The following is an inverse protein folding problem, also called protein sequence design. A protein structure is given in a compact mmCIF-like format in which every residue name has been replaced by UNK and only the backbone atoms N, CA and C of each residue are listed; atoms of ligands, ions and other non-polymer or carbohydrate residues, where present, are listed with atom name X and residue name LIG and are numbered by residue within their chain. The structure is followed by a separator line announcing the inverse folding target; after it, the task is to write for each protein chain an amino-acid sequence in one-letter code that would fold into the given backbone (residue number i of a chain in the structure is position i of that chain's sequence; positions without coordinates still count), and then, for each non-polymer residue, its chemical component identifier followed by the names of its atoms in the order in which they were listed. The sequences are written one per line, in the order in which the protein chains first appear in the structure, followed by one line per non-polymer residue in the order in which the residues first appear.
data_IF_297966179569
#
_entry.id   IF_297966179569
#
_cell.length_a   1.000
_cell.length_b   1.000
_cell.length_c   1.000
_cell.angle_alpha   90.00
_cell.angle_beta   90.00
_cell.angle_gamma   90.00
#
_symmetry.space_group_name_H-M   'P 1'
#
loop_
_entity.id
_entity.type
_entity.pdbx_description
1 polymer ?
2 polymer ?
#
# COMPACT_ATOMS: atom_id res chain seq x y z
N UNK A 4 12.18 -11.30 -0.25
CA UNK A 4 13.39 -11.71 -0.98
C UNK A 4 14.00 -10.73 -2.00
N UNK A 5 13.23 -9.69 -2.39
CA UNK A 5 13.68 -8.71 -3.38
C UNK A 5 14.15 -7.46 -2.65
N UNK A 6 13.35 -6.39 -2.64
CA UNK A 6 13.78 -5.09 -2.16
C UNK A 6 14.86 -4.44 -3.04
N UNK A 7 14.47 -3.31 -3.65
CA UNK A 7 15.43 -2.44 -4.43
C UNK A 7 15.65 -2.97 -5.84
N UNK A 8 15.17 -2.19 -6.83
CA UNK A 8 15.39 -2.55 -8.25
C UNK A 8 15.82 -1.27 -8.97
N UNK A 9 16.46 -1.39 -10.13
CA UNK A 9 16.87 -0.24 -10.90
C UNK A 9 15.59 0.41 -11.44
N UNK A 10 15.64 1.70 -11.82
CA UNK A 10 14.50 2.29 -12.50
C UNK A 10 14.40 1.67 -13.89
N UNK A 11 13.19 1.54 -14.43
CA UNK A 11 13.07 0.99 -15.79
C UNK A 11 14.02 -0.21 -15.94
N UNK B 10 22.89 26.40 3.47
CA UNK B 10 22.80 24.90 3.47
C UNK B 10 23.36 24.37 4.79
N UNK B 11 22.49 24.27 5.81
CA UNK B 11 22.87 23.78 7.12
C UNK B 11 22.38 22.35 7.34
N UNK B 12 21.90 21.73 6.25
CA UNK B 12 21.42 20.36 6.24
C UNK B 12 22.47 19.41 5.63
N UNK B 13 23.48 19.95 4.93
CA UNK B 13 24.58 19.17 4.38
C UNK B 13 25.93 19.87 4.52
N UNK B 14 26.88 19.25 5.25
CA UNK B 14 28.26 19.73 5.33
C UNK B 14 28.93 19.66 3.96
N UNK B 15 30.19 20.15 3.84
CA UNK B 15 30.70 20.51 2.52
C UNK B 15 31.69 19.47 1.97
N UNK B 16 32.37 18.74 2.88
CA UNK B 16 33.40 17.80 2.45
C UNK B 16 32.96 16.34 2.57
N UNK B 17 32.38 15.80 1.49
CA UNK B 17 31.71 14.52 1.56
C UNK B 17 32.12 13.68 0.35
N UNK B 18 32.63 12.47 0.65
CA UNK B 18 33.29 11.65 -0.36
C UNK B 18 32.87 10.17 -0.22
N UNK B 19 32.68 9.53 -1.38
CA UNK B 19 32.33 8.11 -1.46
C UNK B 19 32.87 7.52 -2.76
N UNK B 20 33.53 6.33 -2.66
CA UNK B 20 34.00 5.60 -3.83
C UNK B 20 32.76 5.18 -4.59
N UNK B 21 31.81 4.62 -3.82
CA UNK B 21 30.55 4.11 -4.42
C UNK B 21 29.47 5.17 -4.22
N UNK B 22 29.10 5.85 -5.29
CA UNK B 22 28.11 6.90 -5.25
C UNK B 22 26.76 6.32 -5.62
N UNK B 23 25.90 6.27 -4.61
CA UNK B 23 24.71 5.44 -4.69
C UNK B 23 23.56 6.13 -3.96
N UNK B 24 22.36 6.02 -4.57
CA UNK B 24 21.17 6.50 -3.89
C UNK B 24 20.11 5.39 -3.91
N UNK B 25 19.19 5.52 -2.94
CA UNK B 25 18.06 4.64 -2.81
C UNK B 25 16.78 5.43 -2.57
N UNK B 26 15.77 5.19 -3.40
CA UNK B 26 14.44 5.78 -3.21
C UNK B 26 13.42 4.74 -2.80
N UNK B 27 12.69 5.10 -1.74
CA UNK B 27 11.56 4.36 -1.22
C UNK B 27 10.29 5.17 -1.47
N UNK B 28 9.39 4.64 -2.31
CA UNK B 28 8.08 5.23 -2.48
C UNK B 28 7.11 4.50 -1.59
N UNK B 29 6.59 5.20 -0.56
CA UNK B 29 5.80 4.56 0.46
C UNK B 29 4.40 5.15 0.43
N UNK B 30 3.42 4.30 0.15
CA UNK B 30 2.05 4.73 -0.05
C UNK B 30 1.10 3.92 0.82
N UNK B 31 0.13 4.61 1.37
CA UNK B 31 -0.95 3.96 2.07
C UNK B 31 -2.24 4.16 1.26
N UNK B 32 -2.91 3.07 0.87
CA UNK B 32 -4.13 3.21 0.06
C UNK B 32 -5.40 2.95 0.89
N UNK B 33 -6.32 3.91 0.86
CA UNK B 33 -7.53 3.88 1.66
C UNK B 33 -8.76 3.75 0.76
N UNK B 34 -9.73 2.95 1.19
CA UNK B 34 -10.85 2.49 0.37
C UNK B 34 -12.08 2.24 1.23
N UNK B 35 -13.22 2.71 0.73
CA UNK B 35 -14.51 2.32 1.29
C UNK B 35 -15.42 1.93 0.14
N UNK B 36 -15.71 0.64 0.01
CA UNK B 36 -16.51 0.15 -1.10
C UNK B 36 -17.90 -0.26 -0.59
N UNK B 37 -18.95 0.07 -1.36
CA UNK B 37 -20.33 -0.37 -1.13
C UNK B 37 -20.51 -1.85 -1.43
N UNK B 38 -21.62 -2.48 -0.99
CA UNK B 38 -21.80 -3.94 -1.17
C UNK B 38 -21.97 -4.33 -2.63
N UNK B 39 -22.53 -3.40 -3.42
CA UNK B 39 -22.67 -3.54 -4.87
C UNK B 39 -21.32 -3.57 -5.57
N UNK B 40 -20.50 -2.55 -5.28
CA UNK B 40 -19.17 -2.42 -5.89
C UNK B 40 -18.87 -0.97 -6.26
N UNK B 41 -19.62 -0.02 -5.71
CA UNK B 41 -19.33 1.39 -5.87
C UNK B 41 -18.14 1.73 -4.98
N UNK B 42 -17.25 2.57 -5.50
CA UNK B 42 -16.26 3.20 -4.66
C UNK B 42 -16.93 4.39 -4.00
N UNK B 43 -17.25 4.29 -2.70
CA UNK B 43 -17.74 5.41 -1.92
C UNK B 43 -16.67 6.46 -1.65
N UNK B 44 -15.41 6.03 -1.44
CA UNK B 44 -14.35 6.93 -1.06
C UNK B 44 -13.02 6.20 -1.12
N UNK B 45 -11.98 6.91 -1.56
CA UNK B 45 -10.69 6.28 -1.79
C UNK B 45 -9.65 7.36 -1.90
N UNK B 46 -8.52 7.20 -1.21
CA UNK B 46 -7.41 8.12 -1.36
C UNK B 46 -6.08 7.41 -1.11
N UNK B 47 -5.00 8.01 -1.58
CA UNK B 47 -3.65 7.56 -1.28
C UNK B 47 -2.85 8.67 -0.60
N UNK B 48 -2.11 8.31 0.45
CA UNK B 48 -1.14 9.18 1.10
C UNK B 48 0.21 8.56 0.86
N UNK B 49 1.15 9.36 0.40
CA UNK B 49 2.44 8.88 -0.03
C UNK B 49 3.56 9.79 0.44
N UNK B 50 4.76 9.24 0.43
CA UNK B 50 5.95 10.01 0.70
C UNK B 50 7.06 9.25 0.00
N UNK B 51 8.00 10.04 -0.52
CA UNK B 51 9.23 9.51 -1.07
C UNK B 51 10.35 9.71 -0.08
N UNK B 52 11.04 8.61 0.25
CA UNK B 52 12.23 8.70 1.06
C UNK B 52 13.46 8.44 0.19
N UNK B 53 14.51 9.26 0.42
CA UNK B 53 15.74 9.15 -0.40
C UNK B 53 16.97 8.91 0.49
N UNK B 54 17.60 7.73 0.36
CA UNK B 54 18.84 7.46 1.06
C UNK B 54 19.96 7.74 0.07
N UNK B 55 20.78 8.76 0.35
CA UNK B 55 21.79 9.22 -0.61
C UNK B 55 23.18 9.11 -0.01
N UNK B 56 24.09 8.54 -0.82
CA UNK B 56 25.51 8.44 -0.49
C UNK B 56 26.26 8.96 -1.72
N UNK B 57 26.28 10.30 -1.80
CA UNK B 57 26.74 11.02 -2.97
C UNK B 57 27.85 11.98 -2.61
N UNK B 58 28.80 12.10 -3.53
CA UNK B 58 30.04 12.81 -3.25
C UNK B 58 29.84 14.28 -3.54
N UNK B 59 30.08 15.10 -2.51
CA UNK B 59 30.28 16.53 -2.69
C UNK B 59 29.13 17.36 -2.13
N UNK B 60 28.58 18.22 -3.01
CA UNK B 60 27.33 18.95 -2.81
C UNK B 60 26.59 18.93 -4.15
N UNK B 61 25.83 17.86 -4.46
CA UNK B 61 25.30 17.68 -5.82
C UNK B 61 23.89 18.19 -6.09
N UNK B 62 23.66 18.57 -7.34
CA UNK B 62 22.37 19.11 -7.72
C UNK B 62 21.57 18.00 -8.41
N UNK B 63 20.59 17.47 -7.66
CA UNK B 63 19.76 16.39 -8.14
C UNK B 63 18.41 16.91 -8.59
N UNK B 64 17.85 16.23 -9.60
CA UNK B 64 16.56 16.52 -10.20
C UNK B 64 15.67 15.28 -10.20
N UNK B 65 14.60 15.28 -9.39
CA UNK B 65 13.69 14.15 -9.27
C UNK B 65 12.51 14.28 -10.25
N UNK B 66 12.47 13.37 -11.22
CA UNK B 66 11.37 13.28 -12.14
C UNK B 66 10.56 12.00 -11.90
N UNK B 67 9.26 12.20 -11.65
CA UNK B 67 8.25 11.14 -11.70
C UNK B 67 7.39 11.37 -12.94
N UNK B 68 6.15 10.88 -12.89
CA UNK B 68 5.24 10.79 -14.04
C UNK B 68 4.01 11.63 -13.69
N UNK B 69 4.24 12.93 -13.46
CA UNK B 69 3.23 13.85 -12.99
C UNK B 69 2.45 14.42 -14.19
N UNK B 70 1.15 14.65 -13.96
CA UNK B 70 0.25 15.34 -14.88
C UNK B 70 -0.48 14.28 -15.72
N UNK B 91 1.06 8.43 -16.46
CA UNK B 91 1.10 9.78 -15.81
C UNK B 91 -0.05 9.93 -14.81
N UNK B 92 0.23 10.48 -13.61
CA UNK B 92 -0.76 10.57 -12.54
C UNK B 92 -0.88 11.98 -11.95
N UNK B 93 -1.90 12.11 -11.08
CA UNK B 93 -2.46 13.38 -10.71
C UNK B 93 -2.32 13.58 -9.20
N UNK B 94 -1.37 14.45 -8.84
CA UNK B 94 -1.17 14.79 -7.45
C UNK B 94 -2.09 15.94 -7.05
N UNK B 95 -3.02 15.64 -6.13
CA UNK B 95 -3.90 16.63 -5.55
C UNK B 95 -3.12 17.73 -4.85
N UNK B 96 -2.12 17.37 -4.04
CA UNK B 96 -1.33 18.35 -3.31
C UNK B 96 -0.16 17.63 -2.65
N UNK B 97 0.87 18.40 -2.25
CA UNK B 97 2.07 17.82 -1.70
C UNK B 97 3.04 18.87 -1.15
N UNK B 98 3.31 18.82 0.17
CA UNK B 98 4.46 19.47 0.79
C UNK B 98 5.77 18.81 0.36
N UNK B 99 6.89 19.49 0.67
CA UNK B 99 8.23 19.04 0.36
C UNK B 99 9.17 19.26 1.55
N UNK B 100 10.47 19.07 1.31
CA UNK B 100 11.52 19.21 2.30
C UNK B 100 12.28 20.51 2.03
N UNK B 101 12.72 21.15 3.13
CA UNK B 101 13.60 22.33 3.06
C UNK B 101 14.32 22.45 1.71
N UNK B 102 15.17 21.47 1.41
CA UNK B 102 16.12 21.54 0.30
C UNK B 102 15.47 21.67 -1.07
N UNK B 103 14.14 21.71 -1.12
CA UNK B 103 13.50 21.70 -2.42
C UNK B 103 13.24 23.15 -2.83
N UNK B 104 13.62 23.43 -4.08
CA UNK B 104 13.54 24.75 -4.67
C UNK B 104 12.30 24.75 -5.58
N UNK B 105 11.32 25.55 -5.19
CA UNK B 105 10.02 25.51 -5.90
C UNK B 105 9.97 26.47 -7.08
N UNK B 106 9.19 26.13 -8.09
CA UNK B 106 9.01 26.94 -9.28
C UNK B 106 7.50 27.18 -9.50
N UNK B 112 7.61 22.71 -14.15
CA UNK B 112 8.26 23.02 -12.85
C UNK B 112 8.46 21.70 -12.08
N UNK B 113 9.60 21.04 -12.38
CA UNK B 113 10.03 19.75 -11.82
C UNK B 113 10.95 19.97 -10.62
N UNK B 114 11.18 18.90 -9.82
CA UNK B 114 11.64 18.99 -8.43
C UNK B 114 13.17 18.98 -8.38
N UNK B 115 13.78 19.94 -7.64
CA UNK B 115 15.21 20.18 -7.72
C UNK B 115 15.79 20.60 -6.37
N UNK B 116 16.96 20.02 -6.04
CA UNK B 116 17.47 20.08 -4.69
C UNK B 116 18.91 19.58 -4.61
N UNK B 117 19.51 19.94 -3.47
CA UNK B 117 20.76 19.41 -2.96
C UNK B 117 20.41 18.65 -1.69
N UNK B 118 20.50 17.31 -1.74
CA UNK B 118 19.94 16.49 -0.68
C UNK B 118 20.78 16.56 0.58
N UNK B 119 20.19 16.35 1.77
CA UNK B 119 20.98 16.04 2.96
C UNK B 119 21.70 14.73 2.68
N UNK B 120 22.62 14.39 3.57
CA UNK B 120 23.32 13.13 3.42
C UNK B 120 22.61 12.09 4.27
N UNK B 121 22.70 10.83 3.83
CA UNK B 121 21.92 9.77 4.43
C UNK B 121 20.46 9.84 3.96
N UNK B 122 19.58 9.57 4.92
CA UNK B 122 18.16 9.41 4.69
C UNK B 122 17.36 10.64 5.07
N UNK B 123 16.50 11.10 4.16
CA UNK B 123 15.48 12.08 4.49
C UNK B 123 14.21 11.88 3.66
N UNK B 124 13.09 12.39 4.17
CA UNK B 124 11.86 12.50 3.41
C UNK B 124 11.97 13.62 2.37
N UNK B 125 11.81 13.28 1.08
CA UNK B 125 11.96 14.26 0.02
C UNK B 125 10.62 14.95 -0.19
N UNK B 126 9.52 14.17 -0.29
CA UNK B 126 8.20 14.77 -0.39
C UNK B 126 7.14 13.88 0.27
N UNK B 127 5.97 14.51 0.45
CA UNK B 127 4.78 13.80 0.98
C UNK B 127 3.66 14.24 0.05
N UNK B 128 2.58 13.47 -0.12
CA UNK B 128 1.58 13.80 -1.13
C UNK B 128 0.30 13.00 -0.94
N UNK B 129 -0.77 13.49 -1.56
CA UNK B 129 -2.10 12.89 -1.49
C UNK B 129 -2.62 12.74 -2.92
N UNK B 130 -3.48 11.74 -3.13
CA UNK B 130 -4.02 11.39 -4.45
C UNK B 130 -5.44 10.87 -4.28
N UNK B 131 -6.33 11.17 -5.23
CA UNK B 131 -7.72 10.74 -5.15
C UNK B 131 -8.21 10.14 -6.47
N UNK B 132 -7.51 10.42 -7.57
CA UNK B 132 -7.98 10.10 -8.92
C UNK B 132 -7.19 8.92 -9.46
N UNK B 133 -7.84 8.05 -10.22
CA UNK B 133 -7.20 7.03 -11.04
C UNK B 133 -6.36 6.07 -10.19
N UNK B 134 -6.85 5.75 -8.99
CA UNK B 134 -6.15 4.95 -8.01
C UNK B 134 -6.26 3.49 -8.41
N UNK B 135 -5.15 2.75 -8.38
CA UNK B 135 -5.24 1.31 -8.51
C UNK B 135 -5.65 0.76 -7.16
N UNK B 136 -6.79 0.05 -7.11
CA UNK B 136 -7.22 -0.72 -5.95
C UNK B 136 -6.71 -2.16 -6.08
N UNK B 137 -5.65 -2.56 -5.35
CA UNK B 137 -4.98 -3.83 -5.59
C UNK B 137 -5.89 -5.00 -5.28
N UNK B 138 -6.94 -4.78 -4.48
CA UNK B 138 -7.78 -5.90 -4.06
C UNK B 138 -9.26 -5.58 -4.16
N UNK B 139 -9.98 -6.57 -4.67
CA UNK B 139 -11.41 -6.55 -4.87
C UNK B 139 -11.93 -7.57 -3.89
N UNK B 140 -12.82 -7.16 -2.98
CA UNK B 140 -13.35 -8.06 -1.97
C UNK B 140 -14.81 -8.29 -2.27
N UNK B 141 -15.21 -9.55 -2.48
CA UNK B 141 -16.59 -9.82 -2.86
C UNK B 141 -17.28 -10.67 -1.81
N UNK B 142 -18.04 -10.06 -0.88
CA UNK B 142 -18.71 -10.82 0.19
C UNK B 142 -20.06 -11.37 -0.21
N UNK B 143 -20.43 -12.50 0.41
CA UNK B 143 -21.73 -13.12 0.20
C UNK B 143 -22.22 -13.69 1.52
N UNK B 144 -23.39 -13.23 2.00
CA UNK B 144 -23.90 -13.57 3.31
C UNK B 144 -25.34 -14.09 3.18
N UNK B 145 -25.61 -15.25 3.81
CA UNK B 145 -26.92 -15.90 3.80
C UNK B 145 -27.32 -16.34 5.22
N UNK B 146 -28.54 -15.93 5.65
CA UNK B 146 -29.09 -16.30 6.94
C UNK B 146 -29.75 -17.68 6.85
N UNK B 147 -29.66 -18.47 7.91
CA UNK B 147 -30.23 -19.80 7.92
C UNK B 147 -31.10 -19.92 9.16
N UNK B 148 -32.36 -19.52 8.97
CA UNK B 148 -33.25 -19.27 10.08
C UNK B 148 -32.57 -18.35 11.10
N UNK B 149 -32.39 -18.86 12.31
CA UNK B 149 -31.97 -18.04 13.42
C UNK B 149 -30.75 -18.69 14.07
N UNK B 150 -30.23 -19.76 13.44
CA UNK B 150 -29.23 -20.59 14.08
C UNK B 150 -27.85 -20.42 13.43
N UNK B 151 -27.80 -19.96 12.16
CA UNK B 151 -26.60 -20.03 11.34
C UNK B 151 -26.49 -18.83 10.40
N UNK B 152 -25.24 -18.37 10.19
CA UNK B 152 -24.90 -17.44 9.12
C UNK B 152 -23.91 -18.10 8.17
N UNK B 153 -24.25 -18.12 6.89
CA UNK B 153 -23.36 -18.67 5.85
C UNK B 153 -22.62 -17.52 5.16
N UNK B 154 -21.28 -17.53 5.21
CA UNK B 154 -20.50 -16.46 4.63
C UNK B 154 -19.45 -17.00 3.67
N UNK B 155 -19.39 -16.38 2.49
CA UNK B 155 -18.32 -16.65 1.53
C UNK B 155 -17.68 -15.32 1.17
N UNK B 156 -16.36 -15.30 1.16
CA UNK B 156 -15.68 -14.08 0.76
C UNK B 156 -14.62 -14.40 -0.28
N UNK B 157 -14.63 -13.64 -1.38
CA UNK B 157 -13.70 -13.85 -2.47
C UNK B 157 -12.81 -12.62 -2.53
N UNK B 158 -11.49 -12.84 -2.60
CA UNK B 158 -10.56 -11.77 -2.83
C UNK B 158 -9.96 -11.97 -4.22
N UNK B 159 -9.90 -10.89 -5.00
CA UNK B 159 -9.29 -10.90 -6.31
C UNK B 159 -8.14 -9.90 -6.30
N UNK B 160 -6.95 -10.35 -6.71
CA UNK B 160 -5.83 -9.43 -6.86
C UNK B 160 -5.81 -8.80 -8.24
N UNK B 161 -5.45 -7.53 -8.29
CA UNK B 161 -5.70 -6.69 -9.45
C UNK B 161 -4.42 -5.99 -9.85
N UNK B 162 -3.50 -6.78 -10.42
CA UNK B 162 -2.18 -6.27 -10.77
C UNK B 162 -1.34 -7.32 -11.51
N UNK B 163 -0.25 -6.89 -12.11
CA UNK B 163 0.54 -7.74 -12.99
C UNK B 163 0.85 -9.07 -12.26
N UNK B 164 0.62 -10.23 -12.90
CA UNK B 164 1.05 -11.54 -12.35
C UNK B 164 2.49 -11.70 -11.87
N UNK B 165 3.35 -10.82 -12.37
CA UNK B 165 4.78 -10.83 -12.10
C UNK B 165 5.05 -10.44 -10.65
N UNK B 166 4.17 -9.58 -10.09
CA UNK B 166 4.25 -9.00 -8.76
C UNK B 166 3.47 -9.85 -7.75
N UNK B 167 4.03 -9.95 -6.52
CA UNK B 167 3.44 -10.64 -5.39
C UNK B 167 3.01 -9.67 -4.29
N UNK B 168 1.72 -9.67 -3.93
CA UNK B 168 1.33 -9.09 -2.65
C UNK B 168 1.78 -10.01 -1.55
N UNK B 169 2.08 -9.44 -0.40
CA UNK B 169 2.32 -10.26 0.78
C UNK B 169 1.62 -9.67 2.00
N UNK B 170 1.65 -10.44 3.10
CA UNK B 170 1.07 -10.05 4.37
C UNK B 170 -0.40 -9.70 4.22
N UNK B 171 -1.15 -10.57 3.53
CA UNK B 171 -2.60 -10.34 3.28
C UNK B 171 -3.39 -10.76 4.54
N UNK B 172 -4.11 -9.82 5.14
CA UNK B 172 -4.95 -10.14 6.33
C UNK B 172 -6.40 -9.79 6.04
N UNK B 173 -7.28 -10.79 5.97
CA UNK B 173 -8.73 -10.53 5.74
C UNK B 173 -9.45 -10.65 7.10
N UNK B 174 -10.31 -9.70 7.43
CA UNK B 174 -10.98 -9.70 8.70
C UNK B 174 -12.49 -9.68 8.44
N UNK B 175 -13.17 -10.78 8.77
CA UNK B 175 -14.62 -10.90 8.64
C UNK B 175 -15.24 -10.82 10.02
N UNK B 176 -16.03 -9.77 10.35
CA UNK B 176 -16.69 -9.66 11.65
C UNK B 176 -17.87 -10.60 11.86
N UNK B 177 -18.04 -11.00 13.13
CA UNK B 177 -19.02 -11.99 13.55
C UNK B 177 -19.92 -11.36 14.60
N UNK B 178 -21.24 -11.69 14.65
CA UNK B 178 -22.15 -11.15 15.67
C UNK B 178 -21.72 -11.43 17.10
N UNK B 179 -22.32 -10.71 18.08
CA UNK B 179 -21.93 -10.90 19.47
C UNK B 179 -22.48 -12.21 20.01
N UNK B 180 -23.58 -12.69 19.40
CA UNK B 180 -24.25 -13.93 19.79
C UNK B 180 -23.65 -15.14 19.05
N UNK B 181 -22.32 -15.22 18.97
CA UNK B 181 -21.70 -16.22 18.13
C UNK B 181 -21.20 -17.34 19.04
N UNK B 182 -21.79 -18.54 18.88
CA UNK B 182 -21.40 -19.69 19.69
C UNK B 182 -20.17 -20.38 19.10
N UNK B 183 -20.01 -20.29 17.78
CA UNK B 183 -18.85 -20.91 17.15
C UNK B 183 -18.83 -20.63 15.65
N UNK B 184 -17.68 -20.97 15.05
CA UNK B 184 -17.45 -20.75 13.63
C UNK B 184 -16.68 -21.91 13.01
N UNK B 185 -17.20 -22.43 11.89
CA UNK B 185 -16.47 -23.32 11.00
C UNK B 185 -15.98 -22.53 9.78
N UNK B 186 -14.68 -22.65 9.44
CA UNK B 186 -14.20 -22.07 8.20
C UNK B 186 -13.42 -23.12 7.40
N UNK B 187 -13.57 -23.06 6.07
CA UNK B 187 -12.70 -23.77 5.16
C UNK B 187 -12.00 -22.73 4.30
N UNK B 188 -10.68 -22.89 4.08
CA UNK B 188 -10.06 -22.13 3.00
C UNK B 188 -8.88 -22.87 2.39
N UNK B 189 -8.83 -22.90 1.06
CA UNK B 189 -7.81 -23.65 0.32
C UNK B 189 -6.45 -22.97 0.46
N UNK B 190 -6.41 -21.63 0.45
CA UNK B 190 -5.21 -20.86 0.63
C UNK B 190 -5.20 -20.26 2.03
N UNK B 191 -4.00 -20.24 2.64
CA UNK B 191 -3.77 -19.53 3.89
C UNK B 191 -4.33 -20.28 5.10
N UNK B 192 -4.38 -19.60 6.25
CA UNK B 192 -4.90 -20.15 7.49
C UNK B 192 -5.86 -19.12 8.06
N UNK B 193 -7.00 -19.59 8.59
CA UNK B 193 -7.96 -18.70 9.22
C UNK B 193 -8.35 -19.27 10.57
N UNK B 194 -8.49 -18.40 11.56
CA UNK B 194 -8.98 -18.79 12.86
C UNK B 194 -9.96 -17.73 13.34
N UNK B 195 -11.03 -18.18 14.03
CA UNK B 195 -11.97 -17.31 14.70
C UNK B 195 -11.31 -16.77 15.96
N UNK B 196 -11.47 -15.47 16.19
CA UNK B 196 -10.94 -14.80 17.35
C UNK B 196 -12.14 -14.23 18.11
N UNK B 197 -12.56 -14.88 19.20
CA UNK B 197 -13.83 -14.53 19.84
C UNK B 197 -13.69 -13.25 20.66
N UNK B 198 -12.49 -13.07 21.26
CA UNK B 198 -12.11 -11.84 21.95
C UNK B 198 -12.43 -10.62 21.08
N UNK B 199 -12.20 -10.73 19.77
CA UNK B 199 -12.27 -9.61 18.84
C UNK B 199 -13.54 -9.69 17.98
N UNK B 200 -14.32 -10.75 18.12
CA UNK B 200 -15.53 -10.92 17.33
C UNK B 200 -15.23 -10.80 15.84
N UNK B 201 -14.24 -11.57 15.36
CA UNK B 201 -13.94 -11.63 13.93
C UNK B 201 -13.26 -12.93 13.53
N UNK B 202 -13.47 -13.30 12.27
CA UNK B 202 -12.66 -14.30 11.60
C UNK B 202 -11.47 -13.60 10.93
N UNK B 203 -10.29 -14.17 11.13
CA UNK B 203 -9.10 -13.53 10.63
C UNK B 203 -8.40 -14.50 9.72
N UNK B 204 -8.37 -14.16 8.44
CA UNK B 204 -7.79 -15.01 7.41
C UNK B 204 -6.50 -14.36 6.95
N UNK B 205 -5.39 -15.11 7.06
CA UNK B 205 -4.06 -14.63 6.72
C UNK B 205 -3.45 -15.48 5.61
N UNK B 206 -2.86 -14.79 4.64
CA UNK B 206 -2.20 -15.37 3.48
C UNK B 206 -0.80 -14.77 3.35
N UNK B 207 0.23 -15.62 3.33
CA UNK B 207 1.60 -15.12 3.33
C UNK B 207 1.84 -14.36 2.03
N UNK B 208 1.47 -14.91 0.87
CA UNK B 208 1.62 -14.16 -0.37
C UNK B 208 0.65 -14.61 -1.47
N UNK B 209 0.34 -13.68 -2.37
CA UNK B 209 -0.63 -13.88 -3.44
C UNK B 209 -0.17 -13.07 -4.65
N UNK B 210 -0.18 -13.74 -5.82
CA UNK B 210 0.22 -13.15 -7.08
C UNK B 210 -0.91 -12.31 -7.68
N UNK B 211 -0.55 -11.37 -8.56
CA UNK B 211 -1.54 -10.55 -9.24
C UNK B 211 -2.42 -11.38 -10.16
N UNK B 212 -3.62 -10.86 -10.44
CA UNK B 212 -4.64 -11.51 -11.28
C UNK B 212 -4.90 -12.93 -10.77
N UNK B 213 -5.53 -13.03 -9.59
CA UNK B 213 -5.82 -14.31 -8.95
C UNK B 213 -7.06 -14.18 -8.07
N UNK B 214 -7.56 -15.32 -7.61
CA UNK B 214 -8.79 -15.40 -6.83
C UNK B 214 -8.57 -16.38 -5.68
N UNK B 215 -9.02 -15.98 -4.50
CA UNK B 215 -9.09 -16.89 -3.38
C UNK B 215 -10.40 -16.64 -2.69
N UNK B 216 -10.93 -17.70 -2.08
CA UNK B 216 -12.17 -17.58 -1.35
C UNK B 216 -12.08 -18.31 -0.02
N UNK B 217 -12.93 -17.85 0.91
CA UNK B 217 -13.08 -18.45 2.21
C UNK B 217 -14.56 -18.65 2.41
N UNK B 218 -14.89 -19.82 2.95
CA UNK B 218 -16.24 -20.14 3.40
C UNK B 218 -16.22 -20.20 4.91
N UNK B 219 -17.26 -19.67 5.54
CA UNK B 219 -17.39 -19.81 6.99
C UNK B 219 -18.85 -20.06 7.31
N UNK B 220 -19.09 -20.86 8.35
CA UNK B 220 -20.44 -21.07 8.88
C UNK B 220 -20.43 -20.58 10.31
N UNK B 221 -21.31 -19.63 10.60
CA UNK B 221 -21.28 -18.97 11.89
C UNK B 221 -22.50 -19.43 12.68
N UNK B 222 -22.22 -20.05 13.84
CA UNK B 222 -23.26 -20.61 14.68
C UNK B 222 -23.72 -19.56 15.71
N UNK B 223 -25.03 -19.26 15.67
CA UNK B 223 -25.64 -18.18 16.43
C UNK B 223 -26.39 -18.68 17.67
N UNK B 224 -25.95 -18.27 18.88
CA UNK B 224 -26.79 -18.24 20.08
C UNK B 224 -28.08 -17.47 19.77
N UNK B 225 -29.22 -17.79 20.43
CA UNK B 225 -30.45 -17.03 20.19
C UNK B 225 -30.39 -15.71 20.94
N UNK B 226 -31.20 -14.75 20.50
CA UNK B 226 -30.95 -13.37 20.87
C UNK B 226 -32.22 -12.55 20.74
N UNK B 227 -32.05 -11.26 21.02
CA UNK B 227 -33.08 -10.37 21.54
C UNK B 227 -34.17 -10.07 20.52
N UNK B 228 -34.11 -10.73 19.35
CA UNK B 228 -35.23 -10.88 18.43
C UNK B 228 -35.41 -9.58 17.64
N UNK B 229 -35.34 -8.44 18.34
CA UNK B 229 -35.31 -7.12 17.71
C UNK B 229 -33.90 -6.57 17.88
N UNK B 230 -32.94 -7.30 17.33
CA UNK B 230 -31.56 -6.85 17.17
C UNK B 230 -31.14 -7.11 15.72
N UNK B 231 -31.21 -6.10 14.86
CA UNK B 231 -30.67 -6.24 13.52
C UNK B 231 -29.15 -6.17 13.68
N UNK B 232 -28.40 -7.06 13.00
CA UNK B 232 -26.94 -7.00 13.02
C UNK B 232 -26.48 -5.81 12.17
N UNK B 233 -25.93 -4.77 12.83
CA UNK B 233 -25.23 -3.70 12.13
C UNK B 233 -23.96 -4.27 11.48
N UNK B 234 -24.11 -4.89 10.28
CA UNK B 234 -23.09 -5.71 9.64
C UNK B 234 -21.85 -4.89 9.31
N UNK B 235 -20.77 -4.83 10.13
CA UNK B 235 -19.65 -3.94 9.83
C UNK B 235 -18.89 -4.45 8.59
N UNK B 236 -17.94 -3.65 8.07
CA UNK B 236 -17.31 -3.98 6.79
C UNK B 236 -16.29 -5.08 6.97
N UNK B 237 -16.13 -5.84 5.91
CA UNK B 237 -14.98 -6.71 5.79
C UNK B 237 -13.79 -5.83 5.49
N UNK B 238 -12.67 -6.06 6.17
CA UNK B 238 -11.51 -5.20 5.96
C UNK B 238 -10.26 -6.02 5.68
N UNK B 239 -9.28 -5.37 5.05
CA UNK B 239 -8.13 -6.06 4.51
C UNK B 239 -6.86 -5.37 4.95
N UNK B 240 -5.77 -6.15 4.99
CA UNK B 240 -4.43 -5.61 5.09
C UNK B 240 -3.59 -6.30 4.05
N UNK B 241 -2.65 -5.54 3.49
CA UNK B 241 -1.77 -6.11 2.49
C UNK B 241 -0.61 -5.15 2.31
N UNK B 242 0.44 -5.68 1.72
CA UNK B 242 1.56 -4.88 1.23
C UNK B 242 1.67 -5.28 -0.21
N UNK B 243 1.93 -4.33 -1.11
CA UNK B 243 2.12 -4.62 -2.52
C UNK B 243 3.36 -3.88 -2.95
N UNK B 244 4.13 -4.42 -3.91
CA UNK B 244 5.33 -3.73 -4.43
C UNK B 244 5.06 -2.81 -5.61
N UNK B 245 4.13 -1.88 -5.43
CA UNK B 245 3.93 -0.82 -6.41
C UNK B 245 3.12 0.26 -5.75
N UNK B 246 3.20 1.47 -6.30
CA UNK B 246 2.41 2.58 -5.81
C UNK B 246 1.00 2.48 -6.38
N UNK B 247 0.00 2.32 -5.50
CA UNK B 247 -1.40 2.43 -5.90
C UNK B 247 -1.82 3.74 -6.56
N UNK B 248 -1.10 4.84 -6.25
CA UNK B 248 -1.36 6.15 -6.84
C UNK B 248 -1.17 6.12 -8.34
N UNK B 249 -0.27 5.24 -8.78
CA UNK B 249 0.15 5.13 -10.17
C UNK B 249 1.56 5.67 -10.34
N UNK B 250 2.10 6.26 -9.26
CA UNK B 250 3.36 6.98 -9.31
C UNK B 250 4.49 6.02 -9.67
N UNK B 251 5.39 6.49 -10.52
CA UNK B 251 6.43 5.66 -11.07
C UNK B 251 7.63 6.57 -11.33
N UNK B 252 8.81 6.18 -10.84
CA UNK B 252 9.96 7.07 -10.84
C UNK B 252 10.57 6.98 -12.23
N UNK B 253 10.93 8.12 -12.81
CA UNK B 253 11.33 8.11 -14.21
C UNK B 253 12.82 8.42 -14.31
N UNK B 254 13.32 9.33 -13.46
CA UNK B 254 14.73 9.65 -13.43
C UNK B 254 15.03 10.31 -12.09
N UNK B 255 16.29 10.19 -11.65
CA UNK B 255 16.79 11.09 -10.63
C UNK B 255 18.21 11.47 -11.02
N UNK B 256 18.39 12.71 -11.49
CA UNK B 256 19.60 13.12 -12.19
C UNK B 256 20.49 13.83 -11.20
N UNK B 257 21.77 13.42 -11.22
CA UNK B 257 22.78 13.91 -10.29
C UNK B 257 23.90 14.60 -11.09
N UNK B 258 24.10 15.88 -10.74
CA UNK B 258 25.09 16.77 -11.33
C UNK B 258 25.89 17.34 -10.17
N UNK B 259 27.21 17.14 -10.23
CA UNK B 259 28.14 17.74 -9.28
C UNK B 259 29.34 18.21 -10.08
N UNK B 260 29.45 19.55 -10.27
CA UNK B 260 30.27 20.10 -11.34
C UNK B 260 31.74 20.28 -10.96
N UNK B 261 32.03 20.62 -9.69
CA UNK B 261 33.35 20.49 -9.09
C UNK B 261 33.97 19.09 -9.32
N UNK B 262 33.35 18.04 -8.76
CA UNK B 262 33.94 16.71 -8.74
C UNK B 262 33.70 15.99 -10.06
N UNK B 263 34.46 14.88 -10.23
CA UNK B 263 34.78 14.30 -11.54
C UNK B 263 34.06 12.96 -11.72
N UNK B 264 32.90 12.85 -11.06
CA UNK B 264 31.97 11.76 -11.27
C UNK B 264 30.73 12.30 -11.98
N UNK B 265 30.36 11.69 -13.10
CA UNK B 265 29.18 12.12 -13.82
C UNK B 265 27.93 11.42 -13.24
N UNK B 266 26.87 11.37 -14.04
CA UNK B 266 25.60 10.87 -13.57
C UNK B 266 25.58 9.35 -13.76
N UNK B 267 26.00 8.93 -14.97
CA UNK B 267 26.25 7.54 -15.35
C UNK B 267 27.00 6.77 -14.25
N UNK B 268 27.67 7.47 -13.33
CA UNK B 268 28.52 6.78 -12.36
C UNK B 268 27.74 6.45 -11.11
N UNK B 269 26.57 7.07 -10.98
CA UNK B 269 25.77 6.93 -9.77
C UNK B 269 24.86 5.70 -9.93
N UNK B 270 24.80 4.92 -8.85
CA UNK B 270 24.05 3.67 -8.83
C UNK B 270 22.73 3.98 -8.13
N UNK B 271 21.63 3.62 -8.78
CA UNK B 271 20.33 4.13 -8.37
C UNK B 271 19.31 3.03 -8.17
N UNK B 272 18.62 3.04 -7.03
CA UNK B 272 17.60 2.03 -6.73
C UNK B 272 16.25 2.64 -6.34
N UNK B 273 15.16 1.96 -6.71
CA UNK B 273 13.84 2.27 -6.21
C UNK B 273 13.34 1.04 -5.50
N UNK B 274 12.47 1.26 -4.52
CA UNK B 274 11.48 0.24 -4.24
C UNK B 274 10.16 0.94 -3.92
N UNK B 275 9.08 0.23 -4.25
CA UNK B 275 7.73 0.69 -3.95
C UNK B 275 7.15 -0.22 -2.87
N UNK B 276 6.50 0.38 -1.89
CA UNK B 276 5.81 -0.37 -0.84
C UNK B 276 4.46 0.30 -0.64
N UNK B 277 3.43 -0.28 -1.25
CA UNK B 277 2.08 0.19 -1.05
C UNK B 277 1.42 -0.67 0.00
N UNK B 278 0.85 -0.02 1.01
CA UNK B 278 0.27 -0.74 2.12
C UNK B 278 -1.18 -0.24 2.29
N UNK B 279 -2.05 -1.15 2.71
CA UNK B 279 -3.39 -0.76 3.03
C UNK B 279 -3.35 0.23 4.19
N UNK B 280 -4.22 1.22 4.13
CA UNK B 280 -4.69 1.87 5.33
C UNK B 280 -6.00 1.22 5.80
N UNK B 281 -7.02 2.07 5.77
CA UNK B 281 -8.40 1.67 5.89
C UNK B 281 -8.86 1.16 4.54
N UNK B 282 -9.27 -0.10 4.48
CA UNK B 282 -9.65 -0.73 3.22
C UNK B 282 -10.83 -1.64 3.50
N UNK B 283 -12.01 -1.01 3.56
CA UNK B 283 -13.23 -1.61 4.04
C UNK B 283 -14.17 -1.84 2.87
N UNK B 284 -14.78 -3.02 2.83
CA UNK B 284 -15.82 -3.31 1.86
C UNK B 284 -17.09 -3.65 2.63
N UNK B 285 -18.18 -2.93 2.34
CA UNK B 285 -19.46 -3.17 3.04
C UNK B 285 -20.06 -4.49 2.55
N UNK B 286 -20.59 -5.30 3.47
CA UNK B 286 -21.26 -6.53 3.06
C UNK B 286 -22.78 -6.34 3.11
#
# INVERSE_FOLDING_TARGET
SYRPYSYRHFA
MHHHHHHMQIGWRREGIKYRRNELFLDVLESVNLLMSPQGQVLSAHVSGRVVMKSYLSGMPECKFGMNDKIVIEKQGKGTADETSKSGKQSIAIDDCTFHQCVRLSKFDSERSISFIPPDGEFELMRYRTTKDIILPFRVIPLVREVGRTKLEVKVVIKSNFKPSLLAQKIEVRIPTPLNTSGVQVICMKGKAKYKASENAIVWKIKRMAGMKESQISAEIELLPTNDKKKWARPPISMNFEVPFAPSGLKVRYLKVFEPKLNYSDHDVIKWVRYIGRSGIYETRC
#
